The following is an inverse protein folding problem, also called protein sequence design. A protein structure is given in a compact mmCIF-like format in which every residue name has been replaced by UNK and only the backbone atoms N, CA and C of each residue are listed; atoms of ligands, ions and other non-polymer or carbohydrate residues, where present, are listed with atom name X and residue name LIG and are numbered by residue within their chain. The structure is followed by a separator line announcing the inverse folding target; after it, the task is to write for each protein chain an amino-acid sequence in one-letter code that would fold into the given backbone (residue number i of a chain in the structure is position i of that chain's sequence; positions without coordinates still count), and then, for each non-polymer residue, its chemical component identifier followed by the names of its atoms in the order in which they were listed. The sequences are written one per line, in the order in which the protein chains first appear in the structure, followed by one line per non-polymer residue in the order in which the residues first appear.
data_IF_261506090993
#
_entry.id   IF_261506090993
#
_cell.length_a   1.000
_cell.length_b   1.000
_cell.length_c   1.000
_cell.angle_alpha   90.00
_cell.angle_beta   90.00
_cell.angle_gamma   90.00
#
_symmetry.space_group_name_H-M   'P 1'
#
loop_
_entity.id
_entity.type
_entity.pdbx_description
1 polymer ?
#
# COMPACT_ATOMS: atom_id res chain seq x y z
N UNK A 1 -17.61 33.89 7.98
CA UNK A 1 -17.69 32.44 7.82
C UNK A 1 -19.56 32.24 7.91
N UNK A 2 -19.77 31.73 6.78
CA UNK A 2 -21.49 31.46 6.86
C UNK A 2 -20.90 29.33 7.23
N UNK A 3 -22.23 29.09 7.55
CA UNK A 3 -22.27 28.01 8.03
C UNK A 3 -22.53 27.08 6.93
N UNK A 4 -22.03 26.33 6.22
CA UNK A 4 -22.13 25.37 5.13
C UNK A 4 -23.30 24.10 5.71
N UNK A 5 -24.46 24.09 5.13
CA UNK A 5 -25.36 23.30 5.02
C UNK A 5 -24.97 21.63 5.37
N UNK A 6 -25.49 21.04 6.30
CA UNK A 6 -24.57 19.53 6.40
C UNK A 6 -25.63 18.81 6.36
N UNK A 7 -26.60 18.43 5.52
CA UNK A 7 -27.95 17.15 5.12
C UNK A 7 -27.23 15.91 5.72
N UNK A 8 -27.51 15.76 6.97
CA UNK A 8 -27.69 14.38 7.71
C UNK A 8 -28.80 13.64 6.98
N UNK A 9 -28.34 12.52 6.82
CA UNK A 9 -30.12 11.47 6.35
C UNK A 9 -30.10 9.90 6.70
N UNK A 10 -30.96 9.41 7.31
CA UNK A 10 -30.53 8.10 8.46
C UNK A 10 -31.71 7.24 7.13
N UNK A 11 -30.88 5.84 7.38
CA UNK A 11 -31.27 4.70 6.48
C UNK A 11 -30.90 4.72 4.89
N UNK A 12 -30.45 4.05 4.15
CA UNK A 12 -29.17 2.30 4.62
C UNK A 12 -30.61 1.53 4.71
N UNK A 13 -30.38 0.47 3.56
CA UNK A 13 -30.99 -0.90 3.43
C UNK A 13 -31.82 -1.71 3.87
N UNK A 14 -33.13 -2.46 3.28
CA UNK A 14 -33.88 -3.68 3.69
C UNK A 14 -34.20 -4.01 2.03
N UNK A 15 -34.40 -5.10 1.68
CA UNK A 15 -34.74 -5.82 0.47
C UNK A 15 -36.18 -6.04 0.28
N UNK A 16 -36.57 -5.72 1.41
CA UNK A 16 -37.83 -6.52 1.87
C UNK A 16 -39.01 -5.59 2.45
N UNK A 17 -39.43 -4.70 1.88
CA UNK A 17 -40.77 -3.95 2.13
C UNK A 17 -41.45 -3.17 1.29
N UNK A 18 -42.47 -3.76 1.40
CA UNK A 18 -43.83 -2.50 0.01
C UNK A 18 -43.91 -0.88 0.96
N UNK A 19 -44.09 -0.04 -0.35
CA UNK A 19 -43.92 0.95 -0.27
C UNK A 19 -45.79 1.58 0.82
N UNK A 20 -45.70 2.17 1.82
CA UNK A 20 -46.66 3.32 2.09
C UNK A 20 -46.65 4.31 1.86
N UNK A 21 -47.66 4.85 1.73
CA UNK A 21 -47.84 6.56 1.04
C UNK A 21 -47.31 7.58 1.77
N UNK A 22 -46.70 8.46 1.49
CA UNK A 22 -46.57 10.19 1.41
C UNK A 22 -46.37 10.70 2.69
N UNK A 23 -45.26 11.62 2.29
CA UNK A 23 -44.73 12.97 2.91
C UNK A 23 -43.94 13.53 1.65
N UNK A 24 -44.10 15.01 1.30
CA UNK A 24 -43.32 15.20 0.42
C UNK A 24 -42.02 15.78 0.35
N UNK A 25 -41.30 16.07 2.25
CA UNK A 25 -40.15 16.64 2.20
C UNK A 25 -39.10 16.26 2.46
N UNK A 26 -39.04 14.37 2.22
CA UNK A 26 -37.82 13.74 2.85
C UNK A 26 -37.21 13.45 1.25
N UNK A 27 -37.75 14.03 0.46
CA UNK A 27 -36.41 13.56 -0.92
C UNK A 27 -35.44 14.19 -1.02
N UNK A 28 -34.16 14.05 -0.51
CA UNK A 28 -33.31 14.73 -1.51
C UNK A 28 -31.72 13.45 -1.47
N UNK A 29 -31.46 12.70 -1.19
CA UNK A 29 -30.37 11.87 -1.72
C UNK A 29 -30.38 10.36 -2.83
N UNK A 30 -31.61 9.59 -1.54
CA UNK A 30 -32.07 8.45 -1.81
C UNK A 30 -32.90 8.04 -3.55
N UNK A 31 -33.33 9.82 -4.06
CA UNK A 31 -34.55 9.65 -5.01
C UNK A 31 -33.55 10.19 -6.46
N UNK A 32 -32.31 10.09 -6.62
CA UNK A 32 -31.85 10.11 -7.90
C UNK A 32 -30.17 8.83 -8.61
N UNK A 33 -30.49 8.19 -7.47
CA UNK A 33 -29.29 7.29 -8.14
C UNK A 33 -29.44 5.77 -7.29
N UNK A 34 -29.54 4.68 -8.74
CA UNK A 34 -29.98 3.24 -8.56
C UNK A 34 -28.81 2.53 -8.42
N UNK A 35 -28.40 1.91 -7.50
CA UNK A 35 -27.39 0.83 -7.33
C UNK A 35 -27.46 -0.35 -7.88
N UNK A 36 -26.54 -0.19 -9.34
CA UNK A 36 -26.27 -1.79 -9.97
C UNK A 36 -25.56 -2.74 -9.90
N UNK A 37 -24.63 -2.61 -9.20
CA UNK A 37 -23.64 -3.33 -9.07
C UNK A 37 -22.71 -3.02 -8.19
N UNK A 38 -21.55 -3.69 -7.44
CA UNK A 38 -20.45 -3.98 -6.46
C UNK A 38 -19.45 -3.90 -7.61
N UNK A 39 -18.42 -2.38 -7.59
CA UNK A 39 -17.32 -2.81 -7.86
C UNK A 39 -15.45 -3.17 -7.29
N UNK A 40 -15.80 -3.04 -6.53
CA UNK A 40 -14.77 -3.32 -5.26
C UNK A 40 -15.34 -2.90 -3.61
N UNK A 41 -13.83 -3.35 -3.02
CA UNK A 41 -13.86 -3.03 -1.80
C UNK A 41 -12.26 -3.13 -1.22
N UNK A 42 -12.14 -2.04 -0.34
CA UNK A 42 -10.57 -2.01 0.31
C UNK A 42 -10.31 -1.21 1.53
N UNK A 43 -9.36 -1.38 2.08
CA UNK A 43 -9.25 -0.66 3.62
C UNK A 43 -9.96 0.83 3.90
N UNK A 44 -10.36 1.34 2.74
CA UNK A 44 -11.09 2.72 3.59
C UNK A 44 -12.72 2.32 2.89
N UNK A 45 -12.91 1.80 2.25
CA UNK A 45 -14.48 1.33 2.18
C UNK A 45 -14.68 0.23 0.58
N UNK A 46 -15.83 1.12 0.27
CA UNK A 46 -16.01 0.16 -1.15
C UNK A 46 -16.72 0.95 -2.29
N UNK A 47 -16.85 0.16 -3.60
CA UNK A 47 -16.93 1.12 -4.64
C UNK A 47 -18.28 0.10 -5.20
N UNK A 48 -19.03 1.22 -5.81
CA UNK A 48 -20.58 0.90 -6.53
C UNK A 48 -20.70 1.43 -7.91
N UNK A 49 -21.41 0.67 -8.57
CA UNK A 49 -21.79 0.91 -10.32
C UNK A 49 -22.91 1.81 -9.68
N UNK A 50 -23.62 2.71 -10.35
CA UNK A 50 -25.02 3.31 -9.75
C UNK A 50 -25.19 4.06 -11.08
N UNK A 51 -26.93 3.91 -11.33
CA UNK A 51 -27.38 4.76 -12.80
C UNK A 51 -28.01 5.86 -12.34
N UNK A 52 -27.51 7.09 -12.04
CA UNK A 52 -28.01 8.42 -11.83
C UNK A 52 -29.08 8.43 -13.07
N UNK A 53 -30.41 8.79 -12.06
CA UNK A 53 -31.65 8.64 -12.61
C UNK A 53 -32.44 9.89 -13.28
N UNK A 54 -30.73 11.33 -12.76
CA UNK A 54 -31.56 12.37 -13.03
C UNK A 54 -30.41 12.65 -14.62
N UNK A 55 -29.38 12.37 -14.83
CA UNK A 55 -28.79 12.72 -15.91
C UNK A 55 -28.84 11.55 -16.79
N UNK A 56 -29.08 10.02 -16.36
CA UNK A 56 -29.59 8.95 -17.30
C UNK A 56 -28.20 8.11 -17.43
N UNK A 57 -27.04 8.85 -16.59
CA UNK A 57 -25.66 8.29 -16.80
C UNK A 57 -25.28 6.87 -15.54
N UNK A 58 -24.00 6.26 -15.77
CA UNK A 58 -23.60 5.08 -15.20
C UNK A 58 -22.99 5.97 -14.81
N UNK A 59 -22.61 6.01 -13.22
CA UNK A 59 -21.73 6.42 -12.24
C UNK A 59 -20.78 5.46 -11.30
N UNK A 60 -19.68 5.66 -10.72
CA UNK A 60 -18.70 4.99 -9.68
C UNK A 60 -19.09 5.63 -8.49
N UNK A 61 -19.72 5.37 -7.11
CA UNK A 61 -20.02 5.80 -6.19
C UNK A 61 -18.63 4.82 -5.27
N UNK A 62 -17.63 5.54 -4.52
CA UNK A 62 -16.97 5.47 -3.48
C UNK A 62 -17.77 5.55 -1.97
N UNK A 63 -18.62 4.81 -1.15
CA UNK A 63 -18.90 5.11 -0.09
C UNK A 63 -17.49 4.60 1.32
N UNK A 64 -17.09 5.78 1.71
CA UNK A 64 -15.92 5.30 2.94
C UNK A 64 -16.50 4.86 4.08
N UNK A 65 -16.12 3.64 4.33
CA UNK A 65 -15.91 3.45 6.24
C UNK A 65 -16.43 4.94 7.19
N UNK A 66 -17.44 4.62 8.16
CA UNK A 66 -17.59 5.33 9.45
C UNK A 66 -16.23 4.86 10.11
N UNK A 67 -15.19 5.47 10.00
CA UNK A 67 -13.78 5.35 11.26
C UNK A 67 -13.10 6.74 10.81
N UNK A 68 -12.89 6.94 12.16
CA UNK A 68 -12.60 8.98 11.83
C UNK A 68 -11.24 8.63 11.43
N UNK A 69 -10.00 7.95 10.91
CA UNK A 69 -8.82 7.97 10.65
C UNK A 69 -10.06 8.05 8.99
N UNK A 70 -10.53 6.94 8.49
CA UNK A 70 -10.96 7.20 7.29
C UNK A 70 -11.84 8.60 6.99
N UNK A 71 -12.53 8.80 7.71
CA UNK A 71 -13.32 10.04 7.56
C UNK A 71 -12.11 11.24 7.11
N UNK A 72 -11.24 11.09 8.03
CA UNK A 72 -10.12 12.60 7.88
C UNK A 72 -9.39 12.48 6.71
N UNK A 73 -8.95 11.14 6.30
CA UNK A 73 -8.27 10.51 4.98
C UNK A 73 -9.57 11.25 3.51
N UNK A 74 -10.95 10.85 3.84
CA UNK A 74 -12.04 11.47 2.31
C UNK A 74 -12.04 12.49 2.61
N UNK A 75 -12.04 13.81 3.84
CA UNK A 75 -11.85 15.21 3.69
C UNK A 75 -10.25 15.61 2.90
N UNK A 76 -9.08 15.11 3.26
CA UNK A 76 -8.19 15.11 2.82
C UNK A 76 -8.23 14.90 0.93
N UNK A 77 -8.77 13.66 0.42
CA UNK A 77 -9.44 13.17 -0.47
C UNK A 77 -10.22 14.39 -1.17
N UNK A 78 -10.95 14.62 -0.70
CA UNK A 78 -11.81 16.23 -1.09
C UNK A 78 -11.47 17.38 -1.25
N UNK A 79 -10.44 17.62 -0.50
CA UNK A 79 -9.90 18.53 -0.54
C UNK A 79 -8.48 18.93 -1.89
N UNK A 80 -7.99 17.69 -2.40
CA UNK A 80 -7.17 17.32 -3.22
C UNK A 80 -8.26 17.31 -4.70
N UNK A 81 -9.52 16.77 -4.52
CA UNK A 81 -10.77 16.42 -5.54
C UNK A 81 -10.82 17.88 -6.07
N UNK A 82 -10.97 18.95 -5.46
CA UNK A 82 -11.50 20.34 -5.31
C UNK A 82 -10.24 21.34 -5.94
N UNK A 83 -9.13 21.15 -5.93
CA UNK A 83 -7.94 21.27 -6.45
C UNK A 83 -7.79 21.17 -7.35
N UNK A 84 -8.08 19.48 -8.09
CA UNK A 84 -7.91 19.36 -9.21
C UNK A 84 -9.25 19.74 -10.43
N UNK A 85 -9.98 20.27 -10.09
CA UNK A 85 -11.48 20.31 -10.54
C UNK A 85 -11.02 21.89 -11.43
N UNK A 86 -9.97 22.59 -11.09
CA UNK A 86 -9.78 23.66 -12.45
C UNK A 86 -8.92 22.66 -13.81
N UNK A 87 -8.70 21.53 -13.73
CA UNK A 87 -7.82 20.72 -15.17
C UNK A 87 -8.86 19.79 -15.67
N UNK A 88 -9.13 19.82 -16.94
CA UNK A 88 -9.63 18.88 -17.96
C UNK A 88 -9.29 17.68 -17.70
N UNK A 89 -10.71 16.31 -17.18
CA UNK A 89 -10.17 15.57 -16.90
C UNK A 89 -9.95 14.72 -18.10
N UNK A 90 -10.19 15.05 -19.36
CA UNK A 90 -9.61 14.21 -20.36
C UNK A 90 -8.35 14.17 -21.01
N UNK A 91 -8.24 15.86 -21.02
CA UNK A 91 -6.80 15.84 -21.40
C UNK A 91 -5.47 15.87 -20.13
N UNK A 92 -5.71 15.76 -19.53
CA UNK A 92 -5.22 15.35 -18.18
C UNK A 92 -4.78 14.01 -17.56
N UNK A 93 -6.07 13.48 -17.92
CA UNK A 93 -5.92 11.90 -18.06
C UNK A 93 -6.06 11.27 -16.20
N UNK A 94 -7.32 12.19 -15.79
CA UNK A 94 -7.45 12.21 -14.40
C UNK A 94 -9.08 12.38 -14.15
N UNK A 95 -9.41 11.22 -13.26
CA UNK A 95 -10.84 10.79 -13.00
C UNK A 95 -11.40 12.12 -13.13
N UNK A 96 -13.14 12.19 -13.27
CA UNK A 96 -13.76 13.07 -13.15
C UNK A 96 -14.73 12.80 -12.30
N UNK A 97 -14.54 13.67 -11.45
CA UNK A 97 -14.96 13.90 -10.28
C UNK A 97 -16.34 14.84 -10.37
N UNK A 98 -17.59 14.04 -10.00
CA UNK A 98 -18.74 14.49 -9.91
C UNK A 98 -18.98 15.06 -8.57
N UNK A 99 -18.52 15.62 -8.27
CA UNK A 99 -18.50 15.76 -6.72
C UNK A 99 -18.80 14.69 -5.15
N UNK A 100 -19.16 15.01 -4.13
CA UNK A 100 -19.50 14.06 -2.91
C UNK A 100 -20.96 14.71 -2.54
N UNK A 101 -21.30 13.64 -1.29
CA UNK A 101 -22.44 13.54 -0.75
C UNK A 101 -22.46 12.94 0.30
N UNK A 102 -23.23 13.28 1.72
CA UNK A 102 -23.30 12.37 3.25
C UNK A 102 -24.78 11.62 3.18
N UNK A 103 -24.10 10.09 3.14
CA UNK A 103 -25.15 9.14 2.91
C UNK A 103 -24.94 8.44 4.82
N UNK A 104 -26.09 8.95 5.84
CA UNK A 104 -25.79 8.72 7.13
C UNK A 104 -24.66 9.28 7.78
N UNK A 105 -23.59 8.61 8.03
CA UNK A 105 -22.39 9.38 8.52
C UNK A 105 -21.48 8.69 7.34
N UNK A 106 -21.29 8.34 6.67
CA UNK A 106 -20.43 8.03 5.43
C UNK A 106 -20.69 9.29 3.98
N UNK A 107 -19.26 9.73 3.97
CA UNK A 107 -18.95 10.48 3.12
C UNK A 107 -18.83 9.08 1.84
N UNK A 108 -19.63 9.92 0.77
CA UNK A 108 -19.48 9.08 -0.31
C UNK A 108 -19.26 10.04 -1.83
N UNK A 109 -18.12 9.61 -2.39
CA UNK A 109 -17.35 10.58 -3.64
C UNK A 109 -18.26 9.95 -4.90
N UNK A 110 -18.88 10.55 -5.59
CA UNK A 110 -19.24 10.28 -7.09
C UNK A 110 -18.21 10.40 -8.00
N UNK A 111 -17.74 9.70 -8.86
CA UNK A 111 -16.95 9.63 -9.80
C UNK A 111 -17.53 9.11 -11.57
N UNK A 112 -17.18 9.68 -12.89
CA UNK A 112 -17.36 8.93 -14.38
C UNK A 112 -17.33 7.71 -13.76
N UNK A 113 -18.02 6.93 -14.59
CA UNK A 113 -17.79 5.06 -14.42
C UNK A 113 -16.77 4.93 -15.96
N UNK A 114 -15.50 4.41 -15.47
CA UNK A 114 -14.37 3.73 -15.70
C UNK A 114 -14.78 2.36 -16.44
N UNK A 115 -14.09 1.37 -17.27
CA UNK A 115 -13.90 0.07 -17.19
C UNK A 115 -13.09 -0.91 -16.58
N UNK A 116 -11.87 -0.79 -16.48
CA UNK A 116 -11.34 -1.68 -15.35
C UNK A 116 -10.07 -1.52 -15.17
N UNK A 117 -9.24 -1.61 -14.22
CA UNK A 117 -7.68 -1.30 -13.83
C UNK A 117 -6.84 -1.99 -15.00
N UNK A 118 -5.46 -1.43 -14.89
CA UNK A 118 -4.61 -1.61 -15.37
C UNK A 118 -4.46 -3.33 -14.97
N UNK A 119 -3.96 -3.41 -13.53
CA UNK A 119 -3.62 -4.80 -13.21
C UNK A 119 -5.12 -5.75 -13.68
N UNK A 120 -6.26 -5.54 -13.48
CA UNK A 120 -7.78 -6.29 -14.28
C UNK A 120 -7.57 -6.64 -15.52
N UNK A 121 -6.62 -5.89 -16.26
CA UNK A 121 -6.81 -6.18 -17.78
C UNK A 121 -5.62 -6.92 -18.28
N UNK A 122 -4.44 -6.64 -17.01
CA UNK A 122 -3.02 -7.70 -17.28
C UNK A 122 -3.44 -8.88 -16.54
N UNK A 123 -4.52 -8.73 -16.14
CA UNK A 123 -4.63 -10.41 -15.29
C UNK A 123 -5.83 -11.11 -16.41
N UNK A 124 -6.64 -10.21 -16.93
CA UNK A 124 -7.22 -10.76 -18.32
C UNK A 124 -6.63 -11.55 -19.39
N UNK A 125 -5.33 -10.91 -19.23
CA UNK A 125 -4.28 -11.34 -20.52
C UNK A 125 -3.66 -12.08 -19.95
N UNK A 126 -3.60 -13.01 -18.97
CA UNK A 126 -2.51 -13.98 -18.27
C UNK A 126 -1.52 -13.45 -17.99
N UNK A 127 -1.19 -12.10 -17.61
CA UNK A 127 -0.22 -11.49 -17.10
C UNK A 127 0.98 -11.12 -18.40
N UNK A 128 0.27 -11.57 -19.79
CA UNK A 128 1.24 -11.39 -21.00
C UNK A 128 1.48 -9.82 -21.00
N UNK A 129 2.63 -9.38 -20.78
CA UNK A 129 2.89 -7.68 -21.13
C UNK A 129 2.65 -7.25 -22.34
N UNK A 130 2.31 -5.94 -21.78
CA UNK A 130 2.02 -4.80 -23.19
C UNK A 130 3.18 -4.71 -24.44
N UNK A 131 2.30 -4.64 -25.50
CA UNK A 131 3.47 -4.16 -26.74
C UNK A 131 3.76 -2.89 -26.78
N UNK A 132 4.55 -2.34 -27.04
CA UNK A 132 5.38 -1.10 -27.35
C UNK A 132 4.50 0.11 -28.05
N UNK A 133 3.74 -0.57 -28.52
CA UNK A 133 2.67 0.36 -29.41
C UNK A 133 1.34 0.58 -28.31
N UNK A 134 0.79 -0.58 -27.67
CA UNK A 134 0.37 -0.08 -26.19
C UNK A 134 0.79 0.68 -25.02
N UNK A 135 1.75 0.36 -24.68
CA UNK A 135 3.05 1.03 -23.48
C UNK A 135 2.82 2.12 -23.79
N UNK A 136 3.56 2.47 -25.00
CA UNK A 136 3.81 4.00 -25.25
C UNK A 136 2.92 5.17 -24.73
N UNK A 137 1.58 4.98 -25.28
CA UNK A 137 0.43 5.82 -25.01
C UNK A 137 0.32 6.03 -23.36
N UNK A 138 0.35 4.95 -22.78
CA UNK A 138 -0.36 4.64 -21.72
C UNK A 138 0.68 5.65 -20.83
N UNK A 139 2.07 5.21 -21.07
CA UNK A 139 3.08 6.19 -19.95
C UNK A 139 3.17 7.78 -20.51
N UNK A 140 2.79 7.94 -21.66
CA UNK A 140 2.17 9.52 -22.15
C UNK A 140 1.39 9.81 -21.50
N UNK A 141 0.42 9.18 -21.37
CA UNK A 141 -1.35 10.07 -20.79
C UNK A 141 -0.73 10.01 -19.03
N UNK A 142 0.07 9.31 -18.37
CA UNK A 142 0.59 8.85 -17.00
C UNK A 142 1.48 10.37 -16.64
N UNK A 143 2.33 10.14 -17.49
CA UNK A 143 3.17 11.01 -17.67
C UNK A 143 2.87 12.56 -17.51
N UNK A 144 1.85 12.94 -18.53
CA UNK A 144 0.81 14.46 -18.62
C UNK A 144 0.46 14.46 -17.18
N UNK A 145 -0.65 13.36 -16.41
CA UNK A 145 -1.26 13.47 -15.40
C UNK A 145 -0.36 13.93 -14.20
N UNK A 146 0.97 13.01 -14.03
CA UNK A 146 2.37 13.63 -13.06
C UNK A 146 2.47 14.84 -13.59
N UNK A 147 3.18 15.29 -14.23
CA UNK A 147 2.97 16.68 -14.93
C UNK A 147 2.10 17.82 -14.57
N UNK A 148 0.95 17.77 -14.46
CA UNK A 148 0.30 18.78 -13.77
C UNK A 148 0.37 18.45 -12.20
N UNK A 149 0.27 17.52 -11.70
CA UNK A 149 -0.09 16.91 -10.58
C UNK A 149 1.52 18.38 -10.04
N UNK A 150 2.13 17.80 -10.33
CA UNK A 150 3.74 18.36 -10.20
C UNK A 150 3.54 20.22 -10.25
N UNK A 151 2.79 21.01 -11.19
CA UNK A 151 2.39 22.09 -11.45
C UNK A 151 1.65 22.90 -10.55
N UNK A 152 0.98 21.78 -9.55
CA UNK A 152 0.18 22.39 -8.69
C UNK A 152 0.73 21.67 -6.94
N UNK A 153 1.82 21.42 -6.88
CA UNK A 153 2.20 20.68 -5.61
C UNK A 153 1.42 20.07 -5.17
N UNK A 154 1.57 18.76 -6.39
CA UNK A 154 0.77 17.72 -5.30
C UNK A 154 0.79 16.09 -5.50
N UNK A 155 1.45 15.72 -4.72
CA UNK A 155 2.18 14.19 -4.85
C UNK A 155 1.09 13.64 -4.45
N UNK A 156 0.70 12.44 -5.72
CA UNK A 156 -0.05 10.75 -5.89
C UNK A 156 0.05 10.44 -4.65
N UNK A 157 1.27 10.33 -4.41
CA UNK A 157 1.18 8.56 -3.50
C UNK A 157 0.98 7.65 -3.48
N UNK A 158 -0.10 7.10 -4.18
CA UNK A 158 -0.37 5.65 -4.46
C UNK A 158 -0.62 5.34 -5.95
N UNK A 159 0.45 5.86 -6.68
CA UNK A 159 1.00 4.82 -8.44
C UNK A 159 0.67 3.39 -8.24
N UNK A 160 -0.33 2.61 -8.82
CA UNK A 160 0.02 1.33 -9.31
C UNK A 160 -1.18 0.96 -10.25
N UNK A 161 -0.72 -0.08 -11.12
CA UNK A 161 -1.68 -0.70 -11.79
C UNK A 161 -3.35 -0.76 -11.51
N UNK A 162 -3.68 -0.87 -10.16
CA UNK A 162 -5.21 -0.98 -9.78
C UNK A 162 -5.18 0.44 -9.87
N UNK A 163 -5.01 1.53 -9.53
CA UNK A 163 -5.45 2.98 -9.64
C UNK A 163 -5.03 4.00 -10.87
N UNK A 164 -4.92 2.62 -11.87
CA UNK A 164 -4.85 3.28 -13.12
C UNK A 164 -5.87 2.90 -13.89
N UNK A 165 -6.69 3.51 -14.04
CA UNK A 165 -8.26 2.92 -14.91
C UNK A 165 -8.23 2.77 -16.69
N UNK A 166 -8.41 2.15 -17.38
CA UNK A 166 -9.17 2.18 -18.67
C UNK A 166 -10.28 2.67 -18.96
N UNK A 167 -10.20 3.71 -19.81
CA UNK A 167 -11.46 4.50 -20.22
C UNK A 167 -12.71 3.35 -21.03
N UNK A 168 -11.82 2.32 -22.06
CA UNK A 168 -12.58 1.37 -22.74
C UNK A 168 -11.68 0.58 -23.21
N UNK A 169 -11.59 -0.70 -22.91
CA UNK A 169 -10.38 -1.58 -22.67
C UNK A 169 -10.50 -1.69 -24.07
N UNK A 170 -11.66 -2.13 -25.08
CA UNK A 170 -12.08 -2.30 -26.20
C UNK A 170 -11.43 -0.97 -28.08
N UNK A 171 -10.83 -0.27 -27.41
CA UNK A 171 -10.63 0.89 -28.44
C UNK A 171 -9.35 1.11 -28.46
N UNK A 172 -8.78 1.52 -29.39
CA UNK A 172 -7.18 1.57 -29.47
C UNK A 172 -7.10 3.21 -30.14
N UNK A 173 -5.75 3.74 -29.44
CA UNK A 173 -5.28 3.57 -28.70
C UNK A 173 -5.92 3.94 -27.19
N UNK A 174 -5.37 2.80 -26.20
CA UNK A 174 -5.70 2.83 -25.03
C UNK A 174 -5.85 4.09 -24.38
N UNK A 175 -6.90 4.40 -23.66
CA UNK A 175 -6.81 5.52 -23.17
C UNK A 175 -7.37 5.34 -21.48
N UNK A 176 -5.86 5.92 -20.38
CA UNK A 176 -6.39 5.99 -19.37
C UNK A 176 -6.51 7.02 -18.38
N UNK A 177 -6.96 6.97 -17.27
CA UNK A 177 -7.09 7.67 -16.33
C UNK A 177 -6.42 7.83 -15.06
N UNK A 178 -5.74 8.36 -14.16
CA UNK A 178 -5.46 7.98 -12.61
C UNK A 178 -7.16 8.57 -11.54
N UNK A 179 -6.59 7.46 -10.67
CA UNK A 179 -8.11 7.32 -10.14
C UNK A 179 -7.24 7.44 -8.63
N UNK A 180 -8.08 7.54 -7.31
CA UNK A 180 -7.70 7.44 -6.24
C UNK A 180 -6.60 8.26 -5.63
N UNK A 181 -7.31 9.34 -5.12
CA UNK A 181 -6.54 10.48 -4.49
C UNK A 181 -6.48 10.34 -3.12
N UNK A 182 -6.89 9.07 -2.11
CA UNK A 182 -6.73 8.80 -1.11
C UNK A 182 -5.75 9.25 -0.36
N UNK A 183 -4.45 9.12 -0.79
CA UNK A 183 -3.21 8.85 0.20
C UNK A 183 -2.77 10.31 -0.77
N UNK A 184 -3.24 11.28 -1.54
CA UNK A 184 -2.75 12.30 -2.26
C UNK A 184 -2.36 13.65 -1.00
N UNK A 185 -1.41 14.42 -1.22
CA UNK A 185 -1.47 15.13 -0.14
C UNK A 185 -0.68 16.43 -1.26
N UNK A 186 -0.54 18.02 -0.77
CA UNK A 186 0.17 18.78 -1.39
C UNK A 186 1.94 18.70 -0.81
N UNK A 187 2.65 18.88 -1.81
CA UNK A 187 3.90 18.79 -0.61
C UNK A 187 4.24 19.31 0.13
N UNK A 188 3.68 20.91 0.69
CA UNK A 188 4.02 21.56 2.34
C UNK A 188 3.63 20.71 3.08
N UNK A 189 2.77 19.98 2.62
CA UNK A 189 2.09 18.56 3.48
C UNK A 189 2.93 17.53 3.74
N UNK A 190 3.97 17.25 3.12
CA UNK A 190 4.67 16.17 3.15
C UNK A 190 5.53 16.40 4.60
N UNK A 191 5.58 15.40 5.31
CA UNK A 191 7.04 14.83 6.53
C UNK A 191 7.55 13.67 6.51
N UNK A 192 9.19 13.37 6.64
CA UNK A 192 9.77 12.70 6.52
C UNK A 192 9.36 11.55 7.26
N UNK A 193 9.37 10.42 7.20
CA UNK A 193 8.44 8.68 7.70
C UNK A 193 7.09 8.81 8.20
N UNK A 194 6.72 9.58 7.29
CA UNK A 194 5.21 9.47 6.76
C UNK A 194 5.36 8.44 5.85
N UNK A 195 4.69 6.97 6.25
CA UNK A 195 3.98 6.17 5.57
C UNK A 195 3.37 6.60 4.28
N UNK A 196 3.87 6.28 3.10
CA UNK A 196 2.47 6.73 1.82
C UNK A 196 3.47 5.66 0.33
N UNK A 197 2.76 5.34 -0.68
CA UNK A 197 2.53 4.43 -1.50
C UNK A 197 2.56 3.08 -1.09
N UNK A 198 2.05 2.31 -2.22
CA UNK A 198 1.82 0.54 -1.87
C UNK A 198 3.18 -0.01 -1.60
N UNK A 199 3.33 -1.08 -0.95
CA UNK A 199 4.81 -1.44 -1.08
C UNK A 199 5.71 -1.67 -2.27
N UNK A 200 5.17 -2.31 -2.67
CA UNK A 200 6.22 -2.84 -4.28
C UNK A 200 6.46 -1.83 -5.31
N UNK A 201 5.65 -0.28 -5.27
CA UNK A 201 5.97 0.90 -5.46
C UNK A 201 6.36 1.78 -5.19
N UNK A 202 6.68 1.85 -3.45
CA UNK A 202 7.58 2.83 -2.93
C UNK A 202 8.58 2.80 -3.31
N UNK A 203 8.85 4.35 -3.30
CA UNK A 203 10.44 5.09 -3.56
C UNK A 203 11.26 4.58 -2.28
N UNK A 204 12.73 4.43 -2.79
CA UNK A 204 13.67 4.46 -1.61
C UNK A 204 13.84 5.53 -0.27
N UNK A 205 13.20 6.66 -0.89
CA UNK A 205 13.14 7.95 0.30
C UNK A 205 12.53 8.02 0.64
N UNK A 206 11.31 7.23 0.54
CA UNK A 206 10.39 6.71 1.60
C UNK A 206 10.37 5.84 2.44
N UNK A 207 11.27 4.88 2.05
CA UNK A 207 11.53 4.12 3.17
C UNK A 207 12.68 4.23 3.84
N UNK A 208 13.86 5.26 3.37
CA UNK A 208 14.78 5.47 4.26
C UNK A 208 14.35 6.19 4.89
N UNK A 209 12.73 7.05 4.72
CA UNK A 209 12.44 8.60 6.08
C UNK A 209 12.97 9.99 5.66
N UNK A 210 13.61 9.56 4.25
CA UNK A 210 14.12 10.99 3.78
C UNK A 210 13.22 11.96 3.46
N UNK A 211 13.51 13.44 3.24
CA UNK A 211 12.33 14.37 2.57
C UNK A 211 12.13 13.60 1.10
N UNK A 212 10.98 13.98 0.93
CA UNK A 212 10.54 13.74 -0.44
C UNK A 212 9.21 14.60 -1.08
N UNK A 213 9.37 14.55 -2.84
CA UNK A 213 8.24 15.32 -2.95
C UNK A 213 7.31 14.23 -4.36
N UNK A 214 7.01 15.17 -5.34
CA UNK A 214 6.49 14.36 -6.60
C UNK A 214 7.06 13.60 -7.13
N UNK A 215 8.47 13.39 -6.85
CA UNK A 215 9.39 12.63 -7.57
C UNK A 215 9.15 10.85 -6.97
N UNK A 216 8.74 10.67 -5.77
CA UNK A 216 8.35 9.53 -6.07
C UNK A 216 6.96 8.73 -6.92
N UNK A 217 6.49 9.67 -7.09
CA UNK A 217 5.27 9.15 -8.28
C UNK A 217 6.04 8.91 -9.51
N UNK A 218 6.97 9.17 -9.68
CA UNK A 218 7.99 9.40 -10.85
C UNK A 218 8.63 7.50 -10.89
N UNK A 219 8.98 7.09 -9.90
CA UNK A 219 9.74 6.00 -9.13
C UNK A 219 8.47 5.04 -9.48
N UNK A 220 7.39 5.03 -8.75
CA UNK A 220 6.15 4.24 -9.42
C UNK A 220 5.71 4.36 -10.41
N UNK A 221 6.02 5.41 -11.15
CA UNK A 221 5.44 4.98 -12.65
C UNK A 221 6.75 4.19 -13.12
N UNK A 222 7.73 4.17 -13.23
CA UNK A 222 9.01 3.08 -13.61
C UNK A 222 8.45 1.99 -13.30
N UNK A 223 8.07 1.81 -12.11
CA UNK A 223 8.21 0.43 -11.79
C UNK A 223 6.38 -0.05 -12.34
N UNK A 224 5.53 0.69 -12.52
CA UNK A 224 4.10 0.19 -13.62
C UNK A 224 4.52 0.25 -15.05
N UNK A 225 5.79 1.21 -15.16
CA UNK A 225 6.21 1.18 -16.52
C UNK A 225 6.65 -0.55 -16.41
N UNK A 226 7.60 -0.89 -15.87
CA UNK A 226 8.61 -2.29 -15.94
C UNK A 226 7.19 -3.32 -15.97
N UNK A 227 6.21 -3.45 -14.91
CA UNK A 227 5.23 -4.09 -14.85
C UNK A 227 4.37 -4.30 -15.78
N UNK A 228 4.04 -3.58 -16.42
CA UNK A 228 3.16 -3.24 -17.74
C UNK A 228 3.82 -3.85 -18.81
N UNK A 229 5.02 -3.42 -19.17
CA UNK A 229 5.84 -4.41 -20.57
C UNK A 229 6.51 -5.91 -20.22
N UNK A 230 6.71 -6.06 -19.11
CA UNK A 230 7.01 -7.53 -18.83
C UNK A 230 5.64 -8.82 -18.30
N UNK A 231 4.73 -7.69 -17.64
CA UNK A 231 4.00 -8.75 -16.90
C UNK A 231 4.44 -9.16 -15.32
N UNK A 232 5.47 -9.13 -15.25
CA UNK A 232 5.67 -9.33 -13.70
C UNK A 232 6.05 -8.19 -12.97
N UNK A 233 6.19 -7.60 -11.20
CA UNK A 233 6.05 -6.76 -10.60
C UNK A 233 7.78 -6.75 -10.77
N UNK A 234 8.52 -6.14 -10.52
CA UNK A 234 9.79 -5.34 -10.94
C UNK A 234 10.31 -5.86 -9.63
N UNK A 235 9.95 -4.97 -8.32
CA UNK A 235 10.29 -5.58 -7.02
C UNK A 235 9.16 -6.03 -5.89
N UNK A 236 8.55 -7.33 -6.07
CA UNK A 236 7.76 -7.73 -5.48
C UNK A 236 7.87 -8.18 -3.67
N UNK A 237 7.93 -7.34 -2.71
CA UNK A 237 8.70 -7.55 -1.41
C UNK A 237 7.22 -7.17 -0.66
N UNK A 238 7.09 -8.34 0.65
CA UNK A 238 5.89 -7.94 1.74
C UNK A 238 6.53 -6.99 2.52
N UNK A 239 7.83 -6.94 2.75
CA UNK A 239 8.55 -5.59 4.01
C UNK A 239 8.98 -4.53 3.04
N UNK A 240 9.48 -3.10 3.49
CA UNK A 240 10.52 -2.51 3.23
C UNK A 240 11.71 -2.94 2.90
N UNK A 241 12.07 -3.81 3.43
CA UNK A 241 13.65 -4.57 3.55
C UNK A 241 13.92 -5.63 2.40
N UNK A 242 12.98 -6.29 1.89
CA UNK A 242 12.35 -7.14 0.97
C UNK A 242 12.94 -5.78 -0.58
N UNK A 243 12.06 -5.01 -0.48
CA UNK A 243 11.62 -3.54 -1.63
C UNK A 243 13.40 -3.34 -1.79
N UNK A 244 13.52 -2.83 -0.46
CA UNK A 244 15.10 -2.03 -0.52
C UNK A 244 16.09 -3.11 -1.26
N UNK A 245 15.87 -4.61 -1.03
CA UNK A 245 17.16 -5.12 -1.58
C UNK A 245 17.26 -5.01 -3.02
N UNK A 246 15.68 -5.29 -3.31
CA UNK A 246 15.54 -5.98 -5.06
C UNK A 246 16.31 -4.32 -5.53
N UNK A 247 16.09 -3.12 -5.00
CA UNK A 247 16.69 -1.79 -5.74
C UNK A 247 18.05 -1.95 -5.53
N UNK A 248 18.35 -2.73 -4.36
CA UNK A 248 19.83 -2.60 -4.06
C UNK A 248 21.03 -3.41 -5.33
N UNK A 249 20.08 -4.44 -5.56
CA UNK A 249 20.42 -5.50 -6.36
C UNK A 249 20.51 -4.78 -7.76
N UNK A 250 19.37 -4.18 -8.28
CA UNK A 250 19.11 -3.38 -9.70
C UNK A 250 19.91 -2.05 -9.88
N UNK A 251 20.01 -1.19 -9.06
CA UNK A 251 20.58 -0.06 -8.77
C UNK A 251 21.63 0.42 -8.50
N UNK A 252 22.35 -0.92 -7.02
CA UNK A 252 23.09 -0.37 -6.44
C UNK A 252 22.86 0.31 -5.28
N UNK A 253 24.07 0.46 -4.35
CA UNK A 253 23.71 1.57 -2.98
C UNK A 253 23.62 3.02 -2.99
N UNK A 254 22.81 3.75 -2.55
CA UNK A 254 23.13 4.87 -1.98
C UNK A 254 24.24 5.36 -1.11
N UNK A 255 24.96 6.50 -2.16
CA UNK A 255 25.75 6.88 -1.37
C UNK A 255 25.58 7.54 -0.26
N UNK A 256 27.07 7.27 0.49
CA UNK A 256 26.64 7.51 2.01
C UNK A 256 26.19 8.83 2.62
N UNK A 257 26.41 9.91 2.14
CA UNK A 257 25.77 11.32 1.97
C UNK A 257 24.09 11.32 1.83
N UNK A 258 23.62 10.16 1.38
CA UNK A 258 22.47 10.15 1.02
C UNK A 258 21.73 9.27 2.03
N UNK A 259 22.44 8.16 2.56
CA UNK A 259 21.88 7.54 3.85
C UNK A 259 22.24 8.13 5.08
N UNK A 260 23.30 9.08 5.46
CA UNK A 260 23.54 10.25 6.31
C UNK A 260 22.60 11.28 6.79
N UNK A 261 21.29 10.89 5.73
CA UNK A 261 20.06 11.96 5.98
C UNK A 261 18.90 11.50 5.95
N UNK A 262 18.83 9.75 6.06
CA UNK A 262 17.72 8.94 5.70
C UNK A 262 17.47 8.71 7.90
N UNK A 263 16.29 9.10 8.04
CA UNK A 263 16.00 8.69 9.60
C UNK A 263 15.65 7.15 9.96
N UNK A 264 15.10 6.93 8.67
CA UNK A 264 15.07 5.27 8.74
C UNK A 264 16.78 3.90 8.32
N UNK A 265 17.96 4.61 7.98
CA UNK A 265 18.84 4.39 7.45
C UNK A 265 19.64 3.28 8.49
N UNK A 266 19.34 3.57 9.62
CA UNK A 266 19.83 2.48 10.70
C UNK A 266 19.15 1.56 10.96
N UNK A 267 17.70 1.68 10.47
CA UNK A 267 16.44 0.16 10.58
C UNK A 267 17.33 -0.79 9.71
N UNK A 268 17.72 -0.53 8.14
CA UNK A 268 18.27 -1.61 6.71
C UNK A 268 19.59 -1.26 7.14
N UNK A 269 20.18 -0.60 7.52
CA UNK A 269 22.03 -0.50 7.02
C UNK A 269 22.61 -0.32 8.29
N UNK A 270 23.60 -0.97 8.47
CA UNK A 270 24.51 -1.01 10.09
C UNK A 270 25.93 -0.45 9.13
N UNK A 271 26.33 0.77 10.46
CA UNK A 271 27.30 1.54 10.12
C UNK A 271 28.92 0.78 10.06
N UNK A 272 29.37 0.79 9.07
CA UNK A 272 31.14 0.45 9.34
C UNK A 272 32.14 1.82 9.45
N UNK A 273 32.84 1.02 10.56
CA UNK A 273 34.18 1.95 10.99
C UNK A 273 35.89 1.76 9.74
N UNK A 274 35.42 0.72 9.71
CA UNK A 274 36.91 0.77 8.65
C UNK A 274 36.40 0.37 7.47
N UNK A 275 35.19 0.32 7.09
CA UNK A 275 35.03 0.42 5.06
C UNK A 275 35.35 1.43 4.43
N UNK A 276 35.67 0.94 3.17
CA UNK A 276 35.27 2.33 2.08
C UNK A 276 34.03 2.96 1.89
N UNK A 277 32.98 2.30 2.04
CA UNK A 277 32.01 2.56 2.68
C UNK A 277 31.30 2.99 3.81
N UNK A 278 30.39 3.96 4.63
CA UNK A 278 30.56 4.07 6.13
C UNK A 278 29.47 3.27 5.73
N UNK A 279 28.34 2.85 5.35
CA UNK A 279 27.07 2.03 5.34
C UNK A 279 27.07 0.86 4.59
N UNK A 280 26.36 -0.04 4.99
CA UNK A 280 26.30 -1.67 4.40
C UNK A 280 24.89 -2.40 4.66
N UNK A 281 23.92 -2.33 3.73
CA UNK A 281 22.92 -3.16 3.76
C UNK A 281 22.83 -4.21 4.78
N UNK A 282 22.17 -4.29 5.95
CA UNK A 282 22.22 -5.76 6.28
C UNK A 282 21.99 -6.61 6.05
N UNK A 283 22.30 -7.60 6.16
CA UNK A 283 22.20 -9.46 5.56
C UNK A 283 20.49 -9.90 6.05
N UNK A 284 19.92 -10.54 5.37
CA UNK A 284 18.58 -11.84 5.84
C UNK A 284 18.42 -11.46 7.30
N UNK A 285 19.78 -12.48 7.93
CA UNK A 285 20.14 -13.13 9.42
C UNK A 285 20.30 -11.80 10.21
N UNK A 286 20.75 -11.01 9.72
CA UNK A 286 21.28 -9.13 10.41
C UNK A 286 19.74 -8.35 10.45
N UNK A 287 19.58 -8.41 9.56
CA UNK A 287 18.13 -7.66 9.57
C UNK A 287 16.93 -8.16 10.88
N UNK A 288 16.56 -9.76 10.53
CA UNK A 288 15.84 -10.51 11.36
C UNK A 288 15.97 -10.50 12.92
N UNK A 289 17.69 -10.33 13.19
CA UNK A 289 18.46 -10.17 14.49
C UNK A 289 18.14 -9.15 15.45
N UNK A 290 17.92 -7.95 14.44
CA UNK A 290 17.77 -6.83 14.87
C UNK A 290 16.38 -6.01 15.23
N UNK A 291 15.93 -6.38 14.82
CA UNK A 291 14.46 -6.11 14.46
C UNK A 291 13.35 -7.10 15.50
N UNK A 292 14.04 -7.59 16.16
CA UNK A 292 13.28 -8.46 17.49
C UNK A 292 12.64 -9.41 17.66
N UNK A 293 11.79 -9.76 16.92
CA UNK A 293 10.52 -10.98 16.67
C UNK A 293 11.43 -12.25 16.50
N UNK A 294 12.35 -12.40 15.32
CA UNK A 294 13.57 -13.75 15.64
C UNK A 294 14.38 -13.57 16.84
N UNK A 295 14.92 -12.35 17.23
CA UNK A 295 15.54 -12.21 18.71
C UNK A 295 14.99 -12.87 19.89
N UNK A 296 13.44 -12.41 20.16
CA UNK A 296 12.81 -13.16 21.17
C UNK A 296 12.72 -14.59 20.72
N UNK A 297 12.80 -14.89 19.92
CA UNK A 297 12.27 -16.47 19.52
C UNK A 297 13.41 -17.30 19.72
N UNK A 298 14.93 -16.86 19.25
CA UNK A 298 16.03 -17.37 19.34
C UNK A 298 16.37 -17.28 21.01
N UNK A 299 16.24 -16.17 21.55
CA UNK A 299 16.32 -16.02 22.71
C UNK A 299 15.41 -17.24 23.59
N UNK A 300 14.63 -17.36 23.46
CA UNK A 300 13.46 -18.32 23.60
C UNK A 300 14.30 -19.85 23.83
N UNK A 301 14.53 -20.16 22.30
CA UNK A 301 14.96 -21.64 22.07
C UNK A 301 16.06 -21.59 22.45
N UNK A 302 17.23 -20.86 23.32
CA UNK A 302 18.75 -21.16 23.50
C UNK A 302 18.43 -21.28 25.07
N UNK A 303 17.54 -20.35 25.56
CA UNK A 303 17.20 -20.93 27.03
C UNK A 303 16.38 -22.18 27.29
N UNK A 304 15.85 -22.89 26.32
CA UNK A 304 14.91 -23.92 26.22
C UNK A 304 16.04 -25.37 26.38
N UNK A 305 17.21 -24.90 25.44
CA UNK A 305 18.09 -25.63 24.92
C UNK A 305 19.55 -25.51 25.60
N UNK A 306 19.51 -25.13 27.09
CA UNK A 306 20.45 -24.68 27.72
C UNK A 306 20.97 -26.32 28.16
N UNK A 307 22.17 -26.29 28.20
CA UNK A 307 23.26 -27.77 28.61
C UNK A 307 23.24 -27.90 29.83
N UNK A 308 22.92 -27.46 30.78
CA UNK A 308 22.70 -27.44 32.41
C UNK A 308 21.53 -27.34 32.57
N UNK A 309 20.77 -28.05 33.10
CA UNK A 309 19.60 -28.78 33.67
C UNK A 309 18.89 -27.72 34.66
N UNK A 310 19.48 -27.24 35.60
CA UNK A 310 19.67 -26.35 36.53
C UNK A 310 19.05 -24.70 36.02
N UNK A 311 20.23 -24.73 35.09
CA UNK A 311 19.82 -23.50 34.52
C UNK A 311 19.00 -23.01 32.59
N UNK A 312 18.11 -24.40 32.68
CA UNK A 312 17.40 -24.53 31.51
C UNK A 312 15.77 -23.67 32.20
N UNK A 313 15.46 -22.95 31.11
CA UNK A 313 14.38 -21.99 31.34
C UNK A 313 13.23 -23.31 32.11
N UNK A 314 12.28 -22.97 32.89
CA UNK A 314 10.92 -23.84 33.36
C UNK A 314 9.56 -23.39 32.14
N UNK A 315 8.92 -24.01 32.13
CA UNK A 315 7.60 -23.92 31.84
C UNK A 315 6.78 -22.75 32.22
N UNK A 316 7.24 -22.64 33.30
CA UNK A 316 6.52 -21.33 33.97
C UNK A 316 7.00 -20.17 33.49
N UNK A 317 8.55 -19.66 33.43
CA UNK A 317 9.38 -19.15 32.84
C UNK A 317 8.87 -18.27 31.34
N UNK A 318 9.05 -19.75 30.39
CA UNK A 318 8.71 -19.92 29.16
C UNK A 318 7.53 -18.68 28.83
N UNK A 319 6.57 -19.15 29.50
CA UNK A 319 5.06 -18.43 29.91
C UNK A 319 5.06 -17.00 30.20
N UNK A 320 6.08 -16.81 30.88
CA UNK A 320 6.94 -15.40 31.49
C UNK A 320 7.76 -14.73 29.74
N UNK A 321 7.94 -15.27 29.53
CA UNK A 321 9.05 -14.67 28.28
C UNK A 321 8.68 -13.97 27.56
N UNK A 322 9.68 -12.55 27.52
CA UNK A 322 9.39 -12.00 26.66
C UNK A 322 8.50 -11.91 24.91
N UNK A 323 8.86 -13.05 24.34
CA UNK A 323 8.46 -13.75 23.46
C UNK A 323 6.91 -13.93 22.96
N UNK A 324 5.97 -13.94 24.22
CA UNK A 324 5.02 -14.50 24.70
C UNK A 324 4.23 -12.85 24.87
N UNK A 325 5.19 -11.86 25.66
CA UNK A 325 4.22 -10.99 26.40
C UNK A 325 4.41 -9.38 24.88
N UNK A 326 4.88 -9.96 23.90
CA UNK A 326 4.44 -9.18 22.54
C UNK A 326 3.42 -9.79 22.13
N UNK A 327 1.96 -8.35 22.61
CA UNK A 327 1.27 -7.99 21.77
C UNK A 327 2.35 -7.36 20.79
N UNK A 328 2.15 -6.90 19.53
CA UNK A 328 2.56 -6.83 18.28
C UNK A 328 3.18 -5.16 18.72
N UNK A 329 4.42 -4.99 18.92
CA UNK A 329 4.95 -4.14 19.26
C UNK A 329 4.74 -3.05 19.34
N UNK A 330 4.12 -1.99 20.49
CA UNK A 330 3.96 -0.92 20.70
C UNK A 330 5.31 -0.01 20.89
N UNK A 331 6.26 -0.26 20.10
CA UNK A 331 7.39 0.44 20.11
C UNK A 331 8.48 -0.27 18.78
N UNK A 332 7.75 -0.49 17.97
CA UNK A 332 8.64 0.20 16.46
C UNK A 332 8.58 1.25 16.56
N UNK A 333 9.20 2.60 16.34
CA UNK A 333 9.01 3.90 15.52
C UNK A 333 7.73 3.42 14.93
N UNK A 334 6.92 4.75 15.44
CA UNK A 334 5.50 4.72 14.55
C UNK A 334 5.65 4.96 13.08
N UNK A 335 6.45 4.38 12.52
CA UNK A 335 7.30 5.18 11.11
C UNK A 335 7.60 3.87 10.41
N UNK A 336 7.48 2.53 10.88
CA UNK A 336 7.04 1.48 9.73
C UNK A 336 5.60 1.56 9.03
N UNK A 337 6.33 1.16 7.36
CA UNK A 337 5.18 1.00 6.55
C UNK A 337 4.35 -0.14 6.85
N UNK A 338 3.82 0.02 7.81
CA UNK A 338 2.60 -1.45 7.87
C UNK A 338 1.45 -1.33 7.38
N UNK A 339 1.17 -1.22 5.83
CA UNK A 339 -0.38 -0.89 5.05
C UNK A 339 -1.43 -1.36 6.18
N UNK A 340 -2.69 -1.13 6.23
CA UNK A 340 -3.55 -1.28 6.30
C UNK A 340 -4.43 -2.09 5.65
N UNK A 341 -3.95 -3.17 4.48
CA UNK A 341 -4.59 -3.98 4.23
C UNK A 341 -5.47 -5.52 4.60
N UNK A 342 -6.76 -5.60 4.70
CA UNK A 342 -6.93 -6.92 5.02
C UNK A 342 -7.47 -7.04 3.60
N UNK A 343 -6.02 -8.22 2.50
CA UNK A 343 -6.65 -8.52 1.70
C UNK A 343 -5.60 -9.74 2.08
N UNK A 344 -5.72 -11.03 1.97
CA UNK A 344 -4.88 -12.56 2.00
C UNK A 344 -4.39 -12.00 0.64
N UNK A 345 -2.86 -12.13 0.89
CA UNK A 345 -2.48 -11.95 -0.31
C UNK A 345 -2.49 -13.37 -1.38
N UNK A 346 -2.72 -13.86 -2.56
CA UNK A 346 -2.70 -14.94 -3.15
C UNK A 346 -1.49 -15.90 -2.44
N UNK A 347 -2.01 -17.19 -1.92
CA UNK A 347 -1.39 -17.75 -1.55
C UNK A 347 0.37 -17.78 -2.63
N UNK A 348 0.95 -17.52 -2.25
CA UNK A 348 2.49 -17.89 -3.12
C UNK A 348 3.04 -18.63 -1.73
N UNK A 349 3.01 -20.11 -1.77
CA UNK A 349 3.76 -21.22 -0.73
C UNK A 349 4.87 -20.19 0.49
N UNK A 350 4.71 -20.16 1.61
CA UNK A 350 6.27 -20.03 1.66
C UNK A 350 7.13 -20.32 1.32
N UNK A 351 7.99 -19.96 0.88
CA UNK A 351 9.72 -20.02 0.71
C UNK A 351 10.17 -19.55 2.13
N UNK A 352 9.82 -20.74 2.70
CA UNK A 352 10.70 -20.62 4.09
C UNK A 352 11.79 -20.06 4.18
N UNK A 353 11.98 -18.91 4.88
CA UNK A 353 13.27 -18.66 5.49
C UNK A 353 14.09 -19.98 6.00
N UNK A 354 15.11 -20.14 4.94
CA UNK A 354 15.65 -21.46 4.71
C UNK A 354 16.01 -22.43 6.17
N UNK A 355 15.43 -23.36 6.39
CA UNK A 355 16.00 -24.09 7.81
C UNK A 355 17.65 -23.91 7.94
N UNK A 356 18.51 -23.21 7.30
CA UNK A 356 19.85 -22.58 7.34
C UNK A 356 20.36 -21.79 7.89
N UNK A 357 18.90 -20.39 8.24
CA UNK A 357 19.25 -18.97 8.44
C UNK A 357 19.18 -19.60 10.06
N UNK A 358 17.75 -20.27 10.27
CA UNK A 358 17.58 -20.18 11.67
C UNK A 358 18.53 -20.95 12.93
N UNK A 359 19.16 -22.37 11.78
CA UNK A 359 20.32 -22.80 12.28
C UNK A 359 21.43 -21.83 12.50
N UNK A 360 21.85 -21.17 11.63
CA UNK A 360 22.94 -20.34 11.72
C UNK A 360 22.85 -19.02 12.54
N UNK A 361 21.66 -18.52 13.08
CA UNK A 361 21.42 -17.99 14.22
C UNK A 361 21.67 -18.73 15.78
N UNK A 362 21.20 -19.66 15.53
CA UNK A 362 21.04 -20.33 16.63
C UNK A 362 22.75 -20.75 17.22
N UNK A 363 23.55 -20.95 16.13
CA UNK A 363 24.72 -22.41 16.37
C UNK A 363 25.74 -21.00 15.60
N UNK A 364 25.69 -19.63 15.35
CA UNK A 364 26.89 -18.73 14.93
C UNK A 364 28.03 -19.00 15.53
N UNK A 365 29.54 -18.72 14.86
CA UNK A 365 30.61 -19.31 15.21
C UNK A 365 31.37 -18.77 16.26
N UNK A 366 30.98 -17.78 17.10
CA UNK A 366 31.47 -17.23 18.84
C UNK A 366 31.34 -18.64 19.75
N UNK A 367 30.30 -19.26 19.88
CA UNK A 367 29.88 -20.38 20.42
C UNK A 367 30.17 -22.24 20.04
N UNK A 368 31.45 -22.11 20.60
CA UNK A 368 31.89 -23.81 19.40
C UNK A 368 30.80 -24.39 19.95
N UNK A 369 30.16 -25.17 19.15
CA UNK A 369 29.35 -26.33 18.72
C UNK A 369 29.13 -26.78 17.41
N UNK A 370 30.03 -27.80 17.25
CA UNK A 370 29.94 -28.52 15.76
C UNK A 370 28.65 -29.29 15.88
N UNK A 371 27.92 -29.16 14.91
CA UNK A 371 26.86 -30.04 14.86
C UNK A 371 26.59 -29.92 13.31
N UNK A 372 27.67 -30.52 12.51
CA UNK A 372 27.46 -31.50 10.71
C UNK A 372 26.61 -32.54 11.16
N UNK A 373 25.12 -32.18 10.42
CA UNK A 373 24.31 -33.53 10.31
C UNK A 373 23.14 -33.92 10.84
N UNK A 374 22.32 -33.15 11.56
CA UNK A 374 21.09 -32.83 11.73
C UNK A 374 20.26 -32.83 10.77
N UNK A 375 19.35 -33.34 9.93
CA UNK A 375 18.70 -33.20 8.51
C UNK A 375 17.29 -33.74 9.79
N UNK A 376 16.15 -32.52 9.33
CA UNK A 376 15.17 -32.26 9.67
C UNK A 376 13.76 -33.24 9.40
N UNK A 377 14.25 -33.80 8.07
CA UNK A 377 13.15 -35.10 7.52
C UNK A 377 12.36 -35.77 7.67
N UNK A 378 13.24 -36.15 9.16
CA UNK A 378 12.73 -37.32 10.10
C UNK A 378 11.89 -37.14 11.45
N UNK A 379 11.22 -35.90 11.37
CA UNK A 379 10.51 -35.87 12.73
C UNK A 379 9.18 -34.85 12.05
N UNK A 380 8.69 -35.87 10.97
CA UNK A 380 6.97 -35.38 10.62
C UNK A 380 6.77 -37.15 10.05
N UNK A 381 6.51 -37.52 10.66
CA UNK A 381 5.27 -38.86 10.43
C UNK A 381 3.76 -38.57 11.14
#
# INVERSE_FOLDING_TARGET
MEPCDVIKTNHIFNPSTRLPQEDPQTKHLLFYVWLTSFLGEGGFGFVTKCHNLVTDEMEAIKVNKNLPSVFHQARAEIAILKRLQCLDPDTCNIVKWNGYFFDRDHICLNFELLDQSLYSYMVGRDFRGLSMAELRPILFQLATTLSHLRSMDIVHADLKPDNVMLVDSKKQPLKVKLIDFGLARPVSAVEPGVCVQTTWYRAPEVMLHLPFDEAIDMWSLGLVAAELATGSPLYPGDTDYDVLRFILETQGQPADDVLDRGMGTEYYFREQRHGQQRWTFKSPEQFAYETGVYRLLVDLIKRMLELDPEQRIKPLEVLQHPFFAQSPPQSSPTHICVEMSEEEPPTLSPQFVGTNGLKQLLFSRDDRIIMENFNMSDWFI
#
